data_IF_848223191824
#
_entry.id   IF_848223191824
#
_cell.length_a   1.000
_cell.length_b   1.000
_cell.length_c   1.000
_cell.angle_alpha   90.00
_cell.angle_beta   90.00
_cell.angle_gamma   90.00
#
_symmetry.space_group_name_H-M   'P 1'
#
loop_
_entity.id
_entity.type
_entity.pdbx_description
1 polymer ?
#
# COMPACT_ATOMS: atom_id res chain seq x y z
N UNK A 1 0.64 12.34 -4.19
CA UNK A 1 -0.22 11.96 -3.39
C UNK A 1 -1.07 10.71 -4.04
N UNK A 2 -0.82 9.55 -3.55
CA UNK A 2 -1.62 8.31 -3.76
C UNK A 2 -2.92 7.75 -2.54
N UNK A 3 -3.70 6.81 -3.45
CA UNK A 3 -4.55 6.54 -2.70
C UNK A 3 -4.41 4.92 -3.23
N UNK A 4 -4.86 3.74 -2.18
CA UNK A 4 -4.81 1.88 -2.39
C UNK A 4 -5.69 1.61 -1.55
N UNK A 5 -5.99 0.67 -1.55
CA UNK A 5 -6.99 -0.02 -1.36
C UNK A 5 -5.79 -0.85 -0.42
N UNK A 6 -6.30 -1.40 1.01
CA UNK A 6 -5.44 -1.97 1.96
C UNK A 6 -4.85 -3.25 1.40
N UNK A 7 -5.24 -3.98 0.24
CA UNK A 7 -4.56 -5.28 -0.09
C UNK A 7 -3.80 -5.00 -1.17
N UNK A 8 -3.08 -4.01 -1.63
CA UNK A 8 -2.24 -2.80 -2.83
C UNK A 8 -0.82 -4.04 -2.15
N UNK A 9 -0.43 -4.43 -2.70
CA UNK A 9 1.16 -4.90 -2.59
C UNK A 9 2.12 -3.86 -2.94
N UNK A 10 2.99 -2.96 -2.15
CA UNK A 10 4.02 -1.90 -1.91
C UNK A 10 5.25 -2.64 -1.97
N UNK A 11 6.16 -2.02 -2.21
CA UNK A 11 7.70 -2.70 -1.84
C UNK A 11 8.21 -1.71 -1.24
N UNK A 12 8.63 -2.62 -0.19
CA UNK A 12 9.62 -2.20 0.94
C UNK A 12 10.92 -2.46 1.13
N UNK A 13 11.70 -1.10 1.33
CA UNK A 13 13.42 -1.76 1.67
C UNK A 13 13.61 -1.31 2.96
N UNK A 14 14.73 -2.20 3.77
CA UNK A 14 15.37 -1.57 5.19
C UNK A 14 16.24 -0.77 4.72
N UNK A 15 16.37 0.09 5.97
CA UNK A 15 17.14 1.16 5.86
C UNK A 15 18.76 0.42 5.71
N UNK A 16 19.41 -1.06 6.13
CA UNK A 16 20.41 -1.50 6.80
C UNK A 16 20.40 -2.16 4.54
N UNK A 17 19.94 -2.15 3.98
CA UNK A 17 19.86 -2.70 2.91
C UNK A 17 18.68 -2.83 1.67
N UNK A 18 18.86 -1.50 0.96
CA UNK A 18 18.05 -1.14 0.53
C UNK A 18 17.90 -2.00 -1.21
N UNK A 19 18.62 -3.28 -1.13
CA UNK A 19 18.91 -3.84 -2.47
C UNK A 19 18.00 -5.19 -1.96
N UNK A 20 17.56 -5.26 -0.83
CA UNK A 20 16.66 -6.48 -0.68
C UNK A 20 15.00 -5.74 -0.36
N UNK A 21 14.18 -6.03 -1.58
CA UNK A 21 13.44 -4.97 -1.76
C UNK A 21 12.34 -6.63 -1.24
N UNK A 22 10.85 -6.26 -0.51
CA UNK A 22 9.60 -7.30 0.22
C UNK A 22 8.39 -6.42 -0.35
N UNK A 23 7.97 -7.12 -0.99
CA UNK A 23 6.10 -6.76 -1.04
C UNK A 23 5.48 -7.10 0.23
N UNK A 24 4.58 -6.12 0.50
CA UNK A 24 4.32 -5.73 1.94
C UNK A 24 2.53 -5.30 1.50
N UNK A 25 1.20 -5.54 2.64
CA UNK A 25 -0.02 -5.03 1.79
C UNK A 25 0.28 -3.13 2.70
N UNK A 26 -0.48 -2.68 1.97
CA UNK A 26 -0.11 -1.23 1.79
C UNK A 26 -0.94 -0.97 3.21
N UNK A 27 -1.84 -1.84 4.14
CA UNK A 27 -1.97 -1.99 5.43
C UNK A 27 -0.97 -1.65 6.35
N UNK A 28 -0.04 -3.03 5.97
CA UNK A 28 0.83 -3.00 7.20
C UNK A 28 1.98 -2.09 6.82
N UNK A 29 1.96 -0.92 5.67
CA UNK A 29 2.90 0.11 5.74
C UNK A 29 3.08 0.59 7.62
N UNK A 30 3.88 1.47 7.43
CA UNK A 30 3.97 2.60 8.81
C UNK A 30 4.65 3.78 8.17
N UNK A 31 4.64 4.73 9.11
CA UNK A 31 5.23 5.84 9.10
C UNK A 31 6.55 5.68 9.03
N UNK A 32 7.48 6.27 8.38
CA UNK A 32 8.89 6.61 8.34
C UNK A 32 9.53 4.67 7.63
N UNK A 33 8.79 3.93 7.40
CA UNK A 33 9.67 2.49 6.49
C UNK A 33 9.51 3.34 4.96
N UNK A 34 10.49 2.82 4.26
CA UNK A 34 11.37 3.19 3.15
C UNK A 34 10.72 1.97 2.21
N UNK A 35 9.55 2.94 1.03
CA UNK A 35 8.62 2.78 0.22
C UNK A 35 9.73 3.00 -1.16
N UNK A 36 9.66 2.09 -2.48
CA UNK A 36 9.77 2.61 -3.51
C UNK A 36 8.77 3.01 -4.45
N UNK A 37 9.18 3.93 -4.83
CA UNK A 37 8.23 4.89 -5.60
C UNK A 37 8.79 4.94 -7.28
N UNK A 38 8.27 4.64 -8.22
CA UNK A 38 8.50 5.48 -9.57
C UNK A 38 8.50 7.04 -9.76
N UNK A 39 9.25 7.68 -9.96
CA UNK A 39 8.92 8.90 -10.15
C UNK A 39 8.69 9.85 -11.17
N UNK A 40 8.74 8.68 -12.51
CA UNK A 40 9.06 8.73 -13.89
C UNK A 40 10.19 8.40 -15.08
N UNK A 41 11.29 8.32 -13.99
CA UNK A 41 13.07 8.22 -14.93
C UNK A 41 13.49 7.09 -13.92
N UNK A 42 12.98 6.65 -12.50
CA UNK A 42 13.68 6.06 -11.98
C UNK A 42 12.88 5.53 -10.81
N UNK A 43 13.20 4.03 -10.08
CA UNK A 43 13.02 3.89 -9.02
C UNK A 43 13.68 4.01 -7.52
N UNK A 44 12.84 5.36 -6.89
CA UNK A 44 13.35 6.09 -5.69
C UNK A 44 12.99 5.17 -4.36
N UNK A 45 14.33 4.77 -3.43
CA UNK A 45 13.66 4.67 -2.02
C UNK A 45 13.02 6.13 -1.53
N UNK A 46 12.27 6.08 -1.36
CA UNK A 46 11.29 7.19 -0.13
C UNK A 46 10.83 6.65 0.94
N UNK A 47 11.26 7.20 1.72
CA UNK A 47 9.98 7.50 3.41
C UNK A 47 8.86 7.71 3.60
N UNK A 48 8.19 7.09 3.86
CA UNK A 48 6.48 7.47 4.04
C UNK A 48 6.62 8.36 5.36
N UNK A 49 6.03 9.36 4.97
CA UNK A 49 5.88 11.05 6.18
C UNK A 49 4.28 10.65 7.39
N UNK A 50 3.43 10.18 6.30
CA UNK A 50 2.21 10.27 7.09
C UNK A 50 1.04 9.00 6.40
N UNK A 51 0.53 8.42 6.84
CA UNK A 51 -0.60 7.27 6.07
C UNK A 51 -2.17 8.31 6.61
N UNK A 52 -3.12 8.11 5.86
CA UNK A 52 -4.39 8.25 6.12
C UNK A 52 -5.12 7.06 5.25
N UNK A 53 -5.46 6.83 6.58
CA UNK A 53 -7.23 5.57 6.53
C UNK A 53 -7.95 6.06 5.73
N UNK A 54 -8.87 6.42 4.57
CA UNK A 54 -9.95 6.49 4.19
C UNK A 54 -11.18 5.03 4.36
N UNK A 55 -12.09 5.52 4.56
CA UNK A 55 -13.15 4.46 4.84
C UNK A 55 -14.05 4.90 4.01
N UNK A 56 -14.52 4.15 3.06
CA UNK A 56 -15.36 4.57 1.80
C UNK A 56 -16.63 3.68 2.55
N UNK A 57 -17.99 4.66 3.43
CA UNK A 57 -19.18 4.25 3.77
C UNK A 57 -19.88 3.69 2.39
N UNK A 58 -20.02 2.94 1.90
CA UNK A 58 -21.24 2.95 0.43
C UNK A 58 -20.69 1.76 -0.26
N UNK A 59 -20.18 0.75 -0.05
CA UNK A 59 -19.46 -0.92 -0.90
C UNK A 59 -21.02 -1.15 -0.71
N UNK A 60 -21.98 -1.31 -1.65
CA UNK A 60 -23.14 -2.32 -1.60
C UNK A 60 -22.60 -3.08 -2.68
N UNK A 61 -22.14 -4.28 -1.42
CA UNK A 61 -22.04 -5.59 -2.01
C UNK A 61 -23.20 -7.00 -1.34
N UNK A 62 -23.65 -6.27 -2.60
CA UNK A 62 -25.21 -7.68 -2.27
C UNK A 62 -25.00 -9.02 -2.14
N UNK A 63 -24.56 -9.48 -0.62
CA UNK A 63 -25.32 -11.09 -0.94
C UNK A 63 -26.27 -11.75 -0.86
N UNK A 64 -26.73 -12.09 -1.76
CA UNK A 64 -28.09 -12.53 -1.81
C UNK A 64 -27.76 -13.69 -0.96
N UNK A 65 -29.17 -14.04 -0.52
CA UNK A 65 -29.67 -15.37 0.59
C UNK A 65 -28.41 -16.56 -0.17
N UNK A 66 -28.15 -16.56 -1.78
CA UNK A 66 -27.41 -17.67 -1.93
C UNK A 66 -26.18 -18.02 -2.17
N UNK A 67 -25.63 -16.83 -1.59
CA UNK A 67 -24.20 -16.59 -1.36
C UNK A 67 -23.41 -17.13 -2.52
N UNK A 68 -23.71 -16.36 -3.55
CA UNK A 68 -22.68 -16.21 -5.22
C UNK A 68 -22.79 -15.04 -5.55
N UNK A 69 -21.61 -14.55 -6.52
CA UNK A 69 -21.78 -13.20 -6.71
C UNK A 69 -21.84 -13.55 -8.64
#
# INVERSE_FOLDING_TARGET
>A
KIRLTAAHLIFTGSERNSTRMSAVFASQVRPGQQVFAWDGERLAAVAVKRIYTQEHVGSFAPVTAQGTV
#
